data_IF_501203018748
#
_entry.id   IF_501203018748
#
_cell.length_a   1.000
_cell.length_b   1.000
_cell.length_c   1.000
_cell.angle_alpha   90.00
_cell.angle_beta   90.00
_cell.angle_gamma   90.00
#
_symmetry.space_group_name_H-M   'P 1'
#
loop_
_entity.id
_entity.type
_entity.pdbx_description
1 polymer ?
#
# COMPACT_ATOMS: atom_id res chain seq x y z
N UNK A 1 5.26 24.80 19.82
CA UNK A 1 4.68 23.91 20.27
C UNK A 1 5.26 22.48 21.53
N UNK A 2 4.59 22.17 22.42
CA UNK A 2 4.97 21.38 23.33
C UNK A 2 4.37 19.53 22.72
N UNK A 3 5.25 19.29 22.56
CA UNK A 3 5.31 17.92 21.75
C UNK A 3 4.52 16.60 22.43
N UNK A 4 3.44 16.52 21.64
CA UNK A 4 2.22 15.26 22.37
C UNK A 4 3.09 13.96 22.67
N UNK A 5 2.37 13.89 23.80
CA UNK A 5 2.77 11.96 24.33
C UNK A 5 2.12 11.56 23.48
N UNK A 6 3.10 9.91 23.10
CA UNK A 6 2.50 9.40 22.19
C UNK A 6 2.08 8.07 22.80
N UNK A 7 1.11 7.60 22.63
CA UNK A 7 0.95 6.15 22.95
C UNK A 7 0.57 4.84 21.37
N UNK A 8 1.12 3.98 21.28
CA UNK A 8 0.57 2.87 20.46
C UNK A 8 0.21 1.32 20.71
N UNK A 9 -1.12 1.69 20.28
CA UNK A 9 -1.49 0.17 20.39
C UNK A 9 -1.80 -0.47 19.09
N UNK A 10 -1.49 -1.61 18.97
CA UNK A 10 -0.79 -2.93 17.87
C UNK A 10 1.08 -1.97 17.56
N UNK A 11 1.50 -2.99 18.54
CA UNK A 11 3.04 -3.30 17.77
C UNK A 11 3.77 -4.23 16.89
N UNK A 12 2.53 -4.28 15.70
CA UNK A 12 3.02 -4.68 14.84
C UNK A 12 4.28 -3.59 13.86
N UNK A 13 4.05 -4.19 12.51
CA UNK A 13 5.29 -3.56 11.49
C UNK A 13 5.28 -2.20 11.39
N UNK A 14 3.68 -1.86 11.07
CA UNK A 14 3.67 -0.33 11.01
C UNK A 14 3.70 0.58 12.15
N UNK A 15 3.16 0.09 13.64
CA UNK A 15 2.96 0.59 15.17
C UNK A 15 4.68 0.43 15.17
N UNK A 16 5.55 -0.14 15.29
CA UNK A 16 6.83 -0.27 15.93
C UNK A 16 7.58 1.20 15.05
N UNK A 17 7.05 0.63 13.49
CA UNK A 17 8.08 1.66 12.72
C UNK A 17 7.91 3.31 13.03
N UNK A 18 6.52 3.42 13.26
CA UNK A 18 5.67 4.72 13.42
C UNK A 18 6.73 5.65 14.77
N UNK A 19 6.68 4.04 16.45
CA UNK A 19 7.08 4.64 17.24
C UNK A 19 8.31 5.04 17.55
N UNK A 20 9.35 3.94 16.86
CA UNK A 20 10.88 4.46 16.61
C UNK A 20 11.30 5.61 15.90
N UNK A 21 10.62 5.87 14.42
CA UNK A 21 11.28 6.80 13.83
C UNK A 21 10.81 8.30 14.78
N UNK A 22 9.10 8.37 15.14
CA UNK A 22 9.01 9.40 16.18
C UNK A 22 9.89 9.79 17.26
N UNK A 23 10.30 8.37 18.05
CA UNK A 23 11.02 8.64 19.33
C UNK A 23 12.60 9.02 18.94
N UNK A 24 13.02 8.49 17.29
CA UNK A 24 13.95 9.14 17.37
C UNK A 24 14.36 10.65 16.78
N UNK A 25 12.86 10.98 16.41
CA UNK A 25 12.77 12.42 16.44
C UNK A 25 12.41 13.31 17.68
N UNK A 26 12.78 12.69 18.75
CA UNK A 26 12.52 13.11 20.13
C UNK A 26 11.00 12.81 20.32
N UNK A 27 10.34 12.44 20.24
CA UNK A 27 9.20 12.49 20.72
C UNK A 27 9.39 11.54 22.00
N UNK A 28 8.44 11.77 23.02
CA UNK A 28 8.16 10.88 24.06
C UNK A 28 7.19 9.59 23.80
N UNK A 29 7.07 8.43 23.72
CA UNK A 29 6.39 6.89 23.51
C UNK A 29 6.31 6.84 24.71
N UNK A 30 5.08 7.09 25.45
CA UNK A 30 4.90 6.74 27.02
C UNK A 30 4.54 5.42 27.24
N UNK A 31 4.06 4.43 26.37
CA UNK A 31 3.71 2.84 26.34
C UNK A 31 3.15 2.18 24.65
N UNK A 32 3.23 1.44 24.83
CA UNK A 32 3.22 0.21 23.71
C UNK A 32 2.54 -0.85 24.62
N UNK A 33 1.23 -1.55 23.46
CA UNK A 33 1.03 -2.50 23.69
C UNK A 33 0.27 -3.27 22.60
N UNK A 34 0.40 -4.33 22.41
CA UNK A 34 0.10 -5.90 21.77
C UNK A 34 -0.79 -6.60 22.30
N UNK A 35 -1.39 -7.77 21.65
CA UNK A 35 -1.77 -8.76 22.18
C UNK A 35 -0.98 -9.89 22.06
N UNK A 36 0.34 -9.95 21.37
CA UNK A 36 1.03 -10.66 21.54
C UNK A 36 2.18 -9.65 21.93
N UNK A 37 2.36 -9.80 23.35
CA UNK A 37 3.34 -9.53 24.03
C UNK A 37 5.07 -9.24 23.33
N UNK A 38 5.36 -9.98 22.58
CA UNK A 38 6.51 -10.37 21.86
C UNK A 38 6.63 -9.39 20.29
N UNK A 39 5.74 -8.83 20.15
CA UNK A 39 5.44 -7.77 19.48
C UNK A 39 5.73 -6.04 19.79
N UNK A 40 5.81 -6.16 21.18
CA UNK A 40 6.28 -4.83 21.73
C UNK A 40 8.04 -4.71 22.28
N UNK A 41 8.32 -5.66 22.10
CA UNK A 41 9.80 -6.00 22.41
C UNK A 41 10.79 -5.02 21.57
N UNK A 42 10.46 -5.09 20.26
CA UNK A 42 11.43 -4.34 19.76
C UNK A 42 11.11 -2.83 20.07
N UNK A 43 9.93 -2.20 19.71
CA UNK A 43 9.45 -1.06 20.06
C UNK A 43 9.79 -0.82 21.38
N UNK A 44 10.09 -1.55 22.59
CA UNK A 44 10.47 -1.20 24.08
C UNK A 44 11.60 -1.07 23.75
N UNK A 45 12.56 -1.71 23.44
CA UNK A 45 14.12 -1.96 23.14
C UNK A 45 14.66 -0.72 22.39
N UNK A 46 13.95 0.39 21.92
CA UNK A 46 14.31 1.13 20.69
C UNK A 46 14.03 2.28 21.32
N UNK A 47 12.52 2.71 22.27
CA UNK A 47 12.10 3.88 23.32
C UNK A 47 12.24 3.77 24.09
N UNK A 48 12.49 2.63 24.87
CA UNK A 48 12.23 2.64 26.44
C UNK A 48 10.63 3.13 26.91
N UNK A 49 9.96 2.97 25.81
CA UNK A 49 8.95 3.09 26.12
C UNK A 49 8.03 1.79 27.22
N UNK A 50 6.99 2.08 28.14
CA UNK A 50 6.29 1.01 28.79
C UNK A 50 5.37 0.03 28.39
N UNK A 51 5.56 -1.27 28.11
CA UNK A 51 5.29 -2.23 27.86
C UNK A 51 3.48 -2.38 28.86
N UNK A 52 2.55 -1.83 28.04
CA UNK A 52 1.06 -1.73 28.91
C UNK A 52 0.36 -2.97 28.59
N UNK A 53 0.02 -3.55 30.09
CA UNK A 53 -0.91 -4.19 30.31
C UNK A 53 -2.08 -4.07 29.18
N UNK A 54 -2.43 -3.34 29.35
CA UNK A 54 -3.62 -3.13 28.22
C UNK A 54 -4.04 -2.23 27.28
N UNK A 55 -4.71 -1.86 26.76
CA UNK A 55 -4.89 -0.55 25.72
C UNK A 55 -5.22 0.41 26.51
N UNK A 56 -6.11 0.56 27.45
CA UNK A 56 -6.76 1.69 28.45
C UNK A 56 -5.22 2.25 29.19
N UNK A 57 -4.35 1.36 29.31
CA UNK A 57 -2.97 2.37 29.95
C UNK A 57 -2.07 2.71 29.44
N UNK A 58 -2.16 2.91 28.02
CA UNK A 58 -1.89 3.41 26.95
C UNK A 58 -2.31 4.50 26.97
N UNK A 59 -3.75 4.65 26.54
CA UNK A 59 -4.40 5.27 26.45
C UNK A 59 -4.69 6.74 27.22
N UNK A 60 -4.27 6.27 28.68
CA UNK A 60 -4.38 7.29 29.66
C UNK A 60 -3.12 8.21 29.96
N UNK A 61 -2.33 7.44 29.30
CA UNK A 61 -1.07 7.93 29.34
C UNK A 61 -0.17 8.79 28.16
N UNK A 62 -0.88 8.87 27.03
CA UNK A 62 -0.66 9.92 25.71
C UNK A 62 -1.91 10.31 25.37
N UNK A 63 -1.57 11.74 24.69
CA UNK A 63 -2.28 12.78 24.13
C UNK A 63 -2.54 12.40 22.40
N UNK A 64 -1.97 11.71 22.02
CA UNK A 64 -1.76 11.11 20.56
C UNK A 64 -1.58 9.50 20.15
N UNK A 65 -2.53 8.79 20.10
CA UNK A 65 -2.68 7.50 20.17
C UNK A 65 -2.81 7.06 18.98
N UNK A 66 -1.96 6.29 18.30
CA UNK A 66 -1.73 5.30 16.94
C UNK A 66 -2.38 3.99 17.32
N UNK A 67 -3.70 3.92 16.49
CA UNK A 67 -4.13 2.63 16.90
C UNK A 67 -3.87 1.72 15.45
N UNK A 68 -2.81 0.82 15.73
CA UNK A 68 -2.27 0.06 14.32
C UNK A 68 -1.96 -1.50 14.83
N UNK A 69 -3.40 -2.10 14.70
CA UNK A 69 -2.98 -3.54 15.05
C UNK A 69 -3.90 -4.02 13.30
N UNK A 70 -4.16 -5.10 13.27
CA UNK A 70 -4.76 -5.62 11.93
C UNK A 70 -6.30 -5.05 11.86
N UNK A 71 -6.29 -4.44 10.52
CA UNK A 71 -7.80 -3.76 10.40
C UNK A 71 -8.91 -4.06 10.60
N UNK A 72 -9.05 -5.21 10.41
CA UNK A 72 -10.35 -6.02 11.36
C UNK A 72 -10.37 -6.02 12.80
N UNK A 73 -9.37 -5.12 13.33
CA UNK A 73 -9.41 -5.11 15.46
C UNK A 73 -9.65 -3.74 15.19
N UNK A 74 -9.15 -2.69 14.20
CA UNK A 74 -9.44 -1.57 15.38
C UNK A 74 -10.39 -0.92 15.41
N UNK A 75 -11.84 -1.17 14.97
CA UNK A 75 -12.86 -1.02 15.47
C UNK A 75 -13.18 -1.29 17.20
N UNK A 76 -12.73 -2.90 17.25
CA UNK A 76 -12.43 -3.08 18.62
C UNK A 76 -11.85 -2.46 19.54
N UNK A 77 -10.67 -1.92 19.01
CA UNK A 77 -9.96 -1.26 19.98
C UNK A 77 -10.32 0.26 20.37
N UNK A 78 -10.93 1.07 19.42
CA UNK A 78 -12.05 1.74 19.85
C UNK A 78 -12.80 1.88 20.70
N UNK A 79 -13.76 0.57 20.76
CA UNK A 79 -14.92 0.39 21.31
C UNK A 79 -14.91 -0.32 22.76
N UNK A 80 -13.84 -1.11 22.79
CA UNK A 80 -12.88 -1.43 24.15
C UNK A 80 -12.68 0.10 25.00
N UNK A 81 -12.02 0.61 24.20
CA UNK A 81 -11.08 1.94 24.54
C UNK A 81 -12.58 3.08 25.57
N UNK A 82 -13.35 3.21 24.47
CA UNK A 82 -14.81 3.72 25.18
C UNK A 82 -15.58 3.04 26.33
N UNK A 83 -15.46 1.65 26.10
CA UNK A 83 -16.67 1.39 27.29
C UNK A 83 -16.03 1.07 28.51
N UNK A 84 -14.48 1.30 28.26
CA UNK A 84 -13.37 1.46 29.57
C UNK A 84 -13.23 2.81 30.02
N UNK A 85 -14.11 3.82 29.25
CA UNK A 85 -13.76 5.26 29.62
C UNK A 85 -12.24 5.80 29.64
N UNK A 86 -11.55 5.28 28.59
CA UNK A 86 -10.37 5.57 28.61
C UNK A 86 -10.07 6.46 27.61
N UNK A 87 -10.55 7.06 27.03
CA UNK A 87 -10.58 8.27 25.76
C UNK A 87 -11.09 8.95 26.41
N UNK A 88 -10.49 10.50 26.41
CA UNK A 88 -10.51 12.03 27.01
C UNK A 88 -10.38 13.22 26.05
N UNK A 89 -11.22 14.03 25.83
CA UNK A 89 -11.67 14.98 25.41
C UNK A 89 -10.01 15.46 25.62
N UNK A 90 -9.77 15.69 24.13
CA UNK A 90 -7.91 16.47 23.90
C UNK A 90 -7.28 15.20 23.35
N UNK A 91 -7.66 13.71 23.78
CA UNK A 91 -6.95 12.71 22.79
C UNK A 91 -6.94 13.34 20.93
N UNK A 92 -6.23 12.40 20.60
CA UNK A 92 -5.85 12.62 18.82
C UNK A 92 -5.99 11.40 19.09
N UNK A 93 -6.65 10.21 18.18
CA UNK A 93 -6.74 8.51 18.34
C UNK A 93 -6.47 8.97 16.78
N UNK A 94 -5.32 7.71 15.80
CA UNK A 94 -4.89 8.04 14.57
C UNK A 94 -4.90 6.62 14.18
N UNK A 95 -5.34 5.70 13.07
CA UNK A 95 -5.20 4.94 12.42
C UNK A 95 -4.36 4.99 10.85
N UNK A 96 -3.79 4.16 10.81
CA UNK A 96 -2.30 4.03 9.49
C UNK A 96 -3.01 3.00 8.68
N UNK A 97 -4.31 2.54 8.60
CA UNK A 97 -4.71 1.65 7.85
C UNK A 97 -5.25 2.35 6.08
N UNK A 98 -4.99 1.83 5.15
CA UNK A 98 -5.01 1.96 3.88
C UNK A 98 -6.60 2.14 3.76
N UNK A 99 -7.25 1.27 4.30
CA UNK A 99 -8.95 0.64 3.41
C UNK A 99 -9.69 1.03 4.30
N UNK A 100 -9.23 1.67 5.60
CA UNK A 100 -10.41 2.21 6.25
C UNK A 100 -10.41 3.73 6.47
N UNK A 101 -11.51 4.08 6.51
CA UNK A 101 -11.99 5.94 6.88
C UNK A 101 -11.61 5.66 8.42
N UNK A 102 -11.01 7.28 8.26
CA UNK A 102 -11.48 7.37 10.48
C UNK A 102 -13.07 7.45 10.72
N UNK A 103 -13.81 7.49 10.09
CA UNK A 103 -15.31 7.13 10.59
C UNK A 103 -15.34 5.91 11.88
N UNK A 104 -14.32 4.81 11.34
CA UNK A 104 -13.89 3.42 12.48
C UNK A 104 -13.51 3.77 13.61
N UNK A 105 -13.08 5.16 13.88
CA UNK A 105 -13.02 5.48 15.39
C UNK A 105 -13.59 6.62 15.69
N UNK A 106 -14.79 6.85 14.81
CA UNK A 106 -15.87 7.53 15.30
C UNK A 106 -16.73 7.77 16.51
N UNK A 107 -16.45 6.51 17.22
CA UNK A 107 -16.81 6.50 18.90
C UNK A 107 -16.06 7.08 19.72
N UNK A 108 -14.69 7.38 19.63
CA UNK A 108 -14.24 8.33 20.17
C UNK A 108 -14.25 9.80 20.32
N UNK A 109 -15.06 10.12 19.17
CA UNK A 109 -15.79 11.28 19.51
C UNK A 109 -17.07 12.05 20.29
N UNK A 110 -17.63 10.99 21.00
CA UNK A 110 -18.30 11.07 21.91
C UNK A 110 -17.45 11.23 23.04
N UNK A 111 -16.41 11.12 23.41
CA UNK A 111 -15.41 11.19 24.77
C UNK A 111 -15.07 12.96 24.25
N UNK A 112 -15.06 13.63 22.83
CA UNK A 112 -14.46 14.64 22.92
C UNK A 112 -12.76 14.37 22.28
N UNK A 113 -12.61 13.73 21.80
CA UNK A 113 -11.46 13.15 21.05
C UNK A 113 -11.65 13.57 19.71
N UNK A 114 -10.33 13.35 18.89
CA UNK A 114 -10.39 13.96 17.54
C UNK A 114 -10.20 12.64 17.13
N UNK A 115 -9.86 12.40 15.53
CA UNK A 115 -9.79 11.17 14.63
C UNK A 115 -9.37 11.69 13.16
N UNK A 116 -8.30 10.35 13.13
CA UNK A 116 -7.34 10.93 11.90
C UNK A 116 -7.31 9.44 11.40
N UNK A 117 -7.01 9.45 10.24
CA UNK A 117 -6.37 8.45 9.00
C UNK A 117 -5.05 8.96 8.68
N UNK A 118 -3.89 8.19 8.93
CA UNK A 118 -2.57 8.65 8.36
C UNK A 118 -2.20 7.75 7.62
N UNK A 119 -2.54 7.43 6.13
CA UNK A 119 -1.56 6.50 5.82
C UNK A 119 -0.44 6.27 4.87
N UNK A 120 0.28 5.43 5.26
CA UNK A 120 1.90 5.64 4.48
C UNK A 120 1.54 4.97 3.13
N UNK A 121 1.94 5.83 1.71
CA UNK A 121 1.86 4.43 0.78
C UNK A 121 3.21 4.75 0.44
N UNK A 122 3.24 3.23 1.36
CA UNK A 122 4.36 2.57 1.40
C UNK A 122 4.44 0.89 1.61
N UNK A 123 5.51 0.22 1.43
CA UNK A 123 5.48 -1.35 1.22
C UNK A 123 6.26 -1.71 2.44
N UNK A 124 5.66 -2.52 3.49
CA UNK A 124 6.46 -2.98 4.65
C UNK A 124 6.73 -4.19 4.47
N UNK A 125 7.82 -4.89 4.54
CA UNK A 125 7.75 -6.70 4.64
C UNK A 125 7.75 -7.02 6.21
N UNK A 126 9.10 -6.09 7.43
CA UNK A 126 9.23 -6.45 8.52
C UNK A 126 9.54 -4.95 9.30
N UNK A 127 9.81 -5.09 10.90
CA UNK A 127 9.53 -3.66 10.99
C UNK A 127 10.58 -3.18 11.21
N UNK A 128 12.06 -3.77 10.56
CA UNK A 128 13.23 -3.14 10.24
C UNK A 128 13.44 -2.49 9.25
N UNK A 129 12.99 -2.83 8.18
CA UNK A 129 13.05 -2.46 6.95
C UNK A 129 11.77 -1.30 6.78
N UNK A 130 10.56 -1.35 7.79
CA UNK A 130 9.80 -0.63 8.10
C UNK A 130 9.95 1.08 8.59
N UNK A 131 11.04 0.84 9.27
CA UNK A 131 11.87 1.95 10.55
C UNK A 131 12.45 2.44 9.35
N UNK A 132 13.58 2.08 8.25
CA UNK A 132 14.02 2.72 6.99
C UNK A 132 13.21 3.21 6.06
N UNK A 133 11.94 2.79 6.15
CA UNK A 133 11.64 3.47 4.62
C UNK A 133 10.47 4.20 5.13
N UNK A 134 9.77 4.30 6.07
CA UNK A 134 8.65 5.02 6.83
C UNK A 134 8.94 6.89 6.49
N UNK A 135 10.03 7.04 6.67
CA UNK A 135 10.96 8.25 6.52
C UNK A 135 10.90 8.48 4.86
N UNK A 136 10.76 9.90 4.89
CA UNK A 136 10.16 10.34 3.22
C UNK A 136 9.39 9.34 2.69
N UNK A 137 8.26 9.03 2.87
CA UNK A 137 7.28 8.54 2.45
C UNK A 137 5.91 9.63 2.20
N UNK A 138 5.09 9.41 0.87
CA UNK A 138 3.70 9.87 1.06
C UNK A 138 2.45 9.60 1.39
N UNK A 139 2.45 10.65 2.45
CA UNK A 139 0.98 10.20 3.13
C UNK A 139 -0.15 11.02 2.51
N UNK A 140 -1.61 9.72 3.10
CA UNK A 140 -2.54 10.25 2.65
C UNK A 140 -3.64 10.38 3.91
N UNK A 141 -4.17 11.93 4.11
CA UNK A 141 -4.49 12.56 5.41
C UNK A 141 -6.04 12.34 4.99
N UNK A 142 -6.56 12.20 5.78
CA UNK A 142 -8.33 12.70 6.12
C UNK A 142 -8.86 12.26 7.72
N UNK A 143 -9.85 12.89 8.35
CA UNK A 143 -10.48 13.11 9.44
C UNK A 143 -11.17 14.09 9.57
N UNK A 144 -11.26 14.58 10.81
CA UNK A 144 -11.23 16.02 11.47
C UNK A 144 -10.69 17.07 11.39
N UNK A 145 -10.81 18.04 10.94
CA UNK A 145 -10.18 19.12 9.98
C UNK A 145 -9.36 19.79 11.76
N UNK A 146 -9.98 19.37 12.06
CA UNK A 146 -9.58 20.37 13.66
C UNK A 146 -8.16 19.34 14.31
N UNK A 147 -7.72 18.81 14.11
CA UNK A 147 -6.26 17.41 14.20
C UNK A 147 -5.62 17.88 12.72
N UNK A 148 -5.93 18.58 12.02
CA UNK A 148 -5.12 18.21 10.54
C UNK A 148 -3.42 19.25 11.00
N UNK A 149 -3.41 19.74 11.18
CA UNK A 149 -2.24 20.44 11.99
C UNK A 149 -1.70 19.22 12.96
N UNK A 150 -2.12 18.46 13.72
CA UNK A 150 -1.53 17.42 14.10
C UNK A 150 -0.68 15.93 13.22
N UNK A 151 -1.71 16.20 12.15
CA UNK A 151 -0.99 15.21 11.60
C UNK A 151 -0.29 15.32 10.58
N UNK A 152 -0.55 16.52 9.96
CA UNK A 152 0.80 17.25 9.20
C UNK A 152 2.06 16.87 10.07
N UNK A 153 1.99 17.72 10.91
CA UNK A 153 3.36 18.02 11.78
C UNK A 153 3.56 16.67 12.27
N UNK A 154 3.46 15.21 12.22
CA UNK A 154 4.07 13.88 12.26
C UNK A 154 4.91 14.00 10.85
N UNK A 155 3.84 14.29 9.82
CA UNK A 155 4.31 13.50 8.73
C UNK A 155 5.39 14.83 8.11
N UNK A 156 5.73 16.34 8.70
CA UNK A 156 6.73 16.47 7.82
C UNK A 156 7.96 16.03 8.98
N UNK A 157 7.66 15.80 10.59
CA UNK A 157 8.38 15.10 11.27
C UNK A 157 9.43 13.96 10.94
N UNK A 158 8.47 12.97 10.09
CA UNK A 158 8.93 12.02 9.57
C UNK A 158 9.80 12.08 7.95
N UNK A 159 9.69 13.18 7.31
CA UNK A 159 10.38 14.13 6.32
C UNK A 159 9.77 13.38 4.91
N UNK A 160 8.26 13.29 5.16
CA UNK A 160 7.33 12.74 4.32
C UNK A 160 6.50 14.15 3.40
N UNK A 161 5.76 13.64 2.28
CA UNK A 161 4.91 14.57 1.90
C UNK A 161 3.41 13.79 2.07
N UNK A 162 2.69 14.69 2.22
CA UNK A 162 1.08 14.73 2.16
C UNK A 162 0.20 14.95 1.20
N UNK A 163 -1.00 14.38 1.21
CA UNK A 163 -1.89 14.87 0.25
C UNK A 163 -3.44 14.70 1.30
N UNK A 164 -4.42 15.66 1.31
CA UNK A 164 -5.70 15.02 2.08
C UNK A 164 -6.64 13.81 0.84
N UNK A 165 -7.38 13.55 1.46
CA UNK A 165 -8.15 12.68 0.79
C UNK A 165 -9.69 12.75 1.40
N UNK A 166 -10.84 12.79 0.67
CA UNK A 166 -11.90 12.64 1.05
C UNK A 166 -12.13 11.20 1.62
N UNK A 167 -13.04 10.96 2.84
CA UNK A 167 -12.79 10.12 3.35
C UNK A 167 -13.44 8.74 2.12
N UNK A 168 -15.11 9.10 1.44
CA UNK A 168 -15.26 7.76 0.57
C UNK A 168 -15.18 7.85 -0.42
N UNK A 169 -13.69 8.05 -0.67
CA UNK A 169 -12.87 7.64 -1.78
C UNK A 169 -11.43 7.04 -1.42
N UNK A 170 -11.20 6.56 0.07
CA UNK A 170 -10.75 5.65 0.60
C UNK A 170 -10.30 4.13 0.36
N UNK A 171 -11.22 3.69 0.23
CA UNK A 171 -11.66 2.41 -1.12
C UNK A 171 -11.31 2.44 -2.37
N UNK A 172 -11.18 3.20 -3.33
CA UNK A 172 -10.46 3.54 -4.45
C UNK A 172 -9.05 3.60 -4.55
N UNK A 173 -8.56 4.61 -3.63
CA UNK A 173 -7.49 5.53 -3.37
C UNK A 173 -6.59 3.58 -2.75
N UNK A 174 -7.05 3.13 -1.66
CA UNK A 174 -6.72 1.48 -1.42
C UNK A 174 -6.38 0.96 -2.35
N UNK A 175 -7.39 0.58 -3.17
CA UNK A 175 -7.19 0.24 -4.18
C UNK A 175 -6.21 0.26 -5.37
N UNK A 176 -6.11 1.50 -5.91
CA UNK A 176 -4.81 1.75 -6.90
C UNK A 176 -3.78 1.28 -5.87
N UNK A 177 -3.22 1.76 -4.57
CA UNK A 177 -2.04 1.95 -4.36
C UNK A 177 -1.71 -0.16 -4.26
N UNK A 178 -2.85 -1.26 -4.09
CA UNK A 178 -2.61 -2.47 -4.43
C UNK A 178 -2.73 -2.58 -5.71
N UNK A 179 -3.02 -2.39 -6.82
CA UNK A 179 -2.63 -2.05 -7.80
C UNK A 179 -1.17 -2.63 -8.49
N UNK A 180 -0.65 -1.19 -8.25
CA UNK A 180 0.45 -1.11 -7.91
C UNK A 180 1.68 -1.96 -7.10
N UNK A 181 1.23 -2.24 -5.40
CA UNK A 181 2.58 -2.80 -4.98
C UNK A 181 1.84 -4.19 -5.22
N UNK A 182 0.59 -4.78 -4.79
CA UNK A 182 0.45 -6.34 -4.47
C UNK A 182 -0.01 -6.72 -5.61
N UNK A 183 -0.33 -6.12 -6.82
CA UNK A 183 -0.40 -6.89 -8.14
C UNK A 183 0.84 -6.77 -9.18
N UNK A 184 1.67 -5.75 -8.89
CA UNK A 184 3.23 -5.90 -9.54
C UNK A 184 3.87 -7.12 -9.06
N UNK A 185 3.30 -8.10 -7.95
CA UNK A 185 4.54 -8.99 -7.41
C UNK A 185 3.48 -10.09 -8.38
N UNK A 186 1.89 -10.21 -8.43
CA UNK A 186 1.43 -10.85 -9.57
C UNK A 186 2.43 -10.93 -10.99
N UNK A 187 2.08 -9.75 -11.49
CA UNK A 187 2.55 -9.59 -12.66
C UNK A 187 3.99 -10.21 -12.49
N UNK A 188 4.76 -9.47 -11.71
CA UNK A 188 5.92 -10.53 -11.69
C UNK A 188 6.35 -11.98 -11.86
N UNK A 189 5.24 -12.61 -10.72
CA UNK A 189 5.08 -14.12 -11.17
C UNK A 189 4.65 -14.74 -12.21
N UNK A 190 3.79 -14.01 -12.72
CA UNK A 190 3.19 -13.86 -14.23
C UNK A 190 4.29 -14.38 -15.04
N UNK A 191 5.38 -13.07 -15.22
CA UNK A 191 6.04 -13.08 -16.30
C UNK A 191 7.17 -14.61 -16.03
N UNK A 192 7.63 -14.65 -14.60
CA UNK A 192 8.35 -16.06 -14.00
C UNK A 192 7.75 -17.46 -14.63
N UNK A 193 6.71 -17.42 -14.70
CA UNK A 193 5.72 -18.84 -14.78
C UNK A 193 5.79 -18.70 -16.37
N UNK A 194 6.03 -17.38 -17.58
CA UNK A 194 6.26 -17.94 -18.40
C UNK A 194 7.29 -18.14 -19.35
N UNK A 195 7.83 -17.66 -18.36
CA UNK A 195 9.72 -18.25 -18.92
C UNK A 195 10.09 -19.75 -17.88
N UNK A 196 9.04 -19.76 -17.00
CA UNK A 196 9.44 -21.89 -17.03
C UNK A 196 8.72 -22.71 -17.72
N UNK A 197 7.76 -21.95 -18.40
CA UNK A 197 7.22 -22.63 -19.23
C UNK A 197 8.05 -23.10 -20.38
N UNK A 198 8.83 -21.98 -20.99
CA UNK A 198 10.21 -22.17 -22.11
C UNK A 198 11.86 -23.61 -21.07
N UNK A 199 10.86 -23.62 -19.77
CA UNK A 199 12.53 -24.63 -19.76
C UNK A 199 13.13 -24.27 -18.47
N UNK A 200 13.32 -22.65 -18.63
CA UNK A 200 13.73 -22.06 -17.69
C UNK A 200 13.55 -22.20 -15.92
N UNK A 201 14.45 -22.86 -15.26
CA UNK A 201 14.05 -22.53 -13.42
C UNK A 201 14.15 -21.45 -13.12
N UNK A 202 12.77 -21.49 -12.09
CA UNK A 202 12.11 -20.36 -11.64
C UNK A 202 13.08 -19.29 -10.70
N UNK A 203 14.48 -19.69 -9.94
CA UNK A 203 15.27 -18.73 -9.53
C UNK A 203 16.16 -18.24 -10.35
N UNK A 204 16.30 -18.84 -11.59
CA UNK A 204 16.63 -18.35 -13.01
C UNK A 204 16.04 -17.23 -13.34
N UNK A 205 14.85 -17.89 -13.69
CA UNK A 205 13.68 -16.62 -14.43
C UNK A 205 13.74 -15.22 -13.28
N UNK A 206 13.31 -15.49 -12.20
CA UNK A 206 13.42 -14.35 -11.34
C UNK A 206 14.66 -13.10 -11.29
N UNK A 207 15.94 -14.04 -11.59
CA UNK A 207 17.01 -12.90 -11.53
C UNK A 207 16.99 -12.54 -12.74
N UNK A 208 16.75 -13.19 -13.95
CA UNK A 208 16.65 -12.45 -15.15
C UNK A 208 15.66 -11.33 -15.56
N UNK A 209 14.78 -11.32 -14.37
CA UNK A 209 13.16 -10.38 -15.07
C UNK A 209 13.91 -9.12 -13.94
N UNK A 210 14.14 -9.47 -12.66
CA UNK A 210 14.85 -8.28 -11.81
C UNK A 210 15.24 -6.65 -12.79
N UNK A 211 16.60 -6.89 -13.29
CA UNK A 211 17.21 -5.73 -14.26
C UNK A 211 15.99 -5.28 -15.47
N UNK A 212 15.11 -5.53 -15.78
CA UNK A 212 14.18 -5.85 -16.87
C UNK A 212 13.02 -4.78 -15.77
N UNK A 213 12.69 -5.34 -14.42
CA UNK A 213 11.55 -4.56 -13.51
C UNK A 213 12.13 -3.04 -13.39
N UNK A 214 13.59 -3.16 -12.80
CA UNK A 214 14.19 -1.68 -11.98
C UNK A 214 14.17 -1.03 -13.42
N UNK A 215 14.82 -1.17 -14.56
CA UNK A 215 14.63 -0.50 -15.81
C UNK A 215 13.70 0.06 -15.74
N UNK A 216 12.42 -0.74 -16.30
CA UNK A 216 11.19 -0.81 -16.53
C UNK A 216 10.67 0.33 -15.25
N UNK A 217 10.94 0.32 -13.77
CA UNK A 217 10.23 1.58 -12.88
C UNK A 217 11.45 2.98 -12.92
N UNK A 218 12.63 2.31 -13.29
CA UNK A 218 13.72 3.83 -13.55
C UNK A 218 12.71 4.53 -14.77
N UNK A 219 12.32 4.25 -15.98
CA UNK A 219 11.87 4.72 -17.04
C UNK A 219 10.59 5.26 -16.62
N UNK A 220 9.71 4.88 -15.87
CA UNK A 220 8.66 5.49 -15.18
C UNK A 220 8.52 6.76 -14.16
N UNK A 221 9.83 6.34 -13.48
CA UNK A 221 9.92 8.14 -12.68
C UNK A 221 11.03 8.88 -13.45
N UNK A 222 11.88 8.89 -14.76
CA UNK A 222 12.73 9.58 -14.98
C UNK A 222 11.39 10.34 -16.06
N UNK A 223 10.47 9.17 -16.86
CA UNK A 223 9.83 10.25 -18.40
C UNK A 223 8.30 9.77 -18.13
N UNK A 224 7.76 9.24 -17.07
CA UNK A 224 6.42 9.30 -16.66
C UNK A 224 5.98 8.42 -17.54
N UNK A 225 4.45 8.06 -17.67
CA UNK A 225 3.15 7.68 -18.51
C UNK A 225 2.53 8.45 -19.07
N UNK A 226 2.51 8.22 -20.16
CA UNK A 226 2.58 6.98 -21.49
C UNK A 226 4.42 6.97 -21.88
N UNK A 227 5.11 8.11 -21.87
CA UNK A 227 6.17 7.98 -22.28
C UNK A 227 7.00 6.78 -22.42
N UNK A 228 7.10 6.28 -20.80
CA UNK A 228 7.91 5.10 -20.32
C UNK A 228 7.82 4.08 -21.35
N UNK A 229 6.43 3.75 -21.46
CA UNK A 229 5.88 2.21 -22.48
C UNK A 229 6.88 2.24 -23.73
N UNK A 230 7.18 1.16 -23.64
CA UNK A 230 7.86 -0.10 -24.71
C UNK A 230 7.83 -0.80 -25.23
N UNK A 231 8.03 -1.65 -26.25
CA UNK A 231 8.01 -2.97 -26.51
C UNK A 231 7.20 -3.21 -27.87
N UNK A 232 6.54 -4.48 -27.64
CA UNK A 232 5.78 -4.69 -29.60
C UNK A 232 4.71 -3.97 -29.48
N UNK A 233 3.91 -4.00 -28.34
CA UNK A 233 2.47 -2.96 -28.34
C UNK A 233 2.63 -1.53 -28.79
N UNK A 234 3.63 -0.84 -28.39
CA UNK A 234 4.27 0.31 -28.39
C UNK A 234 4.40 0.83 -29.95
N UNK A 235 5.53 -0.60 -30.24
CA UNK A 235 5.51 -0.01 -31.91
C UNK A 235 4.28 -0.64 -33.36
N UNK A 236 3.44 -1.15 -32.60
CA UNK A 236 2.47 -1.36 -33.66
C UNK A 236 2.54 -2.71 -34.34
N UNK A 237 3.13 -3.49 -33.50
CA UNK A 237 4.13 -4.63 -34.06
C UNK A 237 3.08 -6.23 -33.88
N UNK A 238 1.62 -5.96 -34.43
CA UNK A 238 0.48 -6.95 -34.26
C UNK A 238 1.54 -8.51 -34.57
N UNK A 239 1.93 -8.49 -35.48
CA UNK A 239 2.96 -9.86 -35.92
C UNK A 239 3.44 -10.45 -34.66
N UNK A 240 4.22 -10.08 -33.68
CA UNK A 240 5.02 -10.50 -32.46
C UNK A 240 3.47 -11.08 -31.06
N UNK A 241 2.49 -9.90 -31.53
CA UNK A 241 1.45 -10.48 -30.22
C UNK A 241 0.74 -11.38 -30.81
N UNK A 242 0.41 -11.88 -31.62
CA UNK A 242 -0.23 -12.92 -32.39
C UNK A 242 0.61 -14.32 -32.22
N UNK A 243 2.25 -14.07 -32.25
CA UNK A 243 3.07 -15.08 -32.27
C UNK A 243 2.88 -15.59 -30.59
N UNK A 244 3.17 -14.30 -29.91
CA UNK A 244 2.80 -14.98 -28.68
C UNK A 244 1.36 -15.47 -27.88
N UNK A 245 0.04 -14.89 -28.55
CA UNK A 245 -0.66 -15.73 -28.40
C UNK A 245 -0.96 -17.03 -28.67
N UNK A 246 -0.33 -17.41 -29.81
CA UNK A 246 -0.29 -19.09 -30.40
C UNK A 246 0.54 -19.77 -29.41
N UNK A 247 1.68 -19.05 -29.06
CA UNK A 247 2.49 -19.76 -28.00
C UNK A 247 1.96 -20.26 -27.17
N UNK A 248 0.78 -18.98 -26.21
CA UNK A 248 0.71 -18.80 -24.89
C UNK A 248 -0.78 -20.24 -25.03
N UNK A 249 -1.49 -19.92 -26.28
CA UNK A 249 -2.05 -21.60 -26.34
C UNK A 249 -1.27 -22.65 -25.97
N UNK A 250 -0.97 -22.97 -26.26
CA UNK A 250 0.32 -24.43 -26.38
C UNK A 250 0.60 -24.57 -25.72
N UNK A 251 1.65 -23.64 -24.88
CA UNK A 251 2.34 -24.01 -23.56
C UNK A 251 2.15 -23.85 -22.14
N UNK A 252 1.26 -22.59 -22.33
CA UNK A 252 0.38 -22.07 -21.23
C UNK A 252 -0.87 -21.21 -21.12
N UNK A 253 -2.11 -22.11 -22.00
CA UNK A 253 -2.97 -21.65 -22.00
C UNK A 253 -4.15 -20.84 -20.86
N UNK A 254 -3.59 -21.42 -19.39
CA UNK A 254 -4.46 -20.94 -18.20
C UNK A 254 -3.68 -19.57 -18.33
N UNK A 255 -2.66 -18.81 -18.61
CA UNK A 255 -2.35 -17.67 -18.70
C UNK A 255 -3.04 -17.02 -19.81
N UNK A 256 -3.24 -17.44 -20.76
CA UNK A 256 -3.98 -16.35 -21.90
C UNK A 256 -4.28 -15.19 -21.65
N UNK A 257 -5.70 -15.61 -20.86
CA UNK A 257 -6.63 -14.12 -20.49
C UNK A 257 -6.59 -12.89 -19.87
N UNK A 258 -4.96 -13.49 -19.06
CA UNK A 258 -4.27 -12.72 -18.33
C UNK A 258 -3.59 -11.62 -19.02
N UNK A 259 -2.71 -12.34 -20.08
CA UNK A 259 -2.00 -11.46 -21.09
C UNK A 259 -2.84 -10.76 -21.91
N UNK A 260 -3.93 -11.24 -22.30
CA UNK A 260 -5.03 -10.59 -23.19
C UNK A 260 -5.65 -9.28 -22.31
N UNK A 261 -5.81 -9.22 -21.12
CA UNK A 261 -6.29 -8.13 -20.79
C UNK A 261 -5.59 -6.81 -20.57
N UNK A 262 -3.86 -7.61 -20.17
CA UNK A 262 -3.07 -6.49 -20.22
C UNK A 262 -3.07 -6.37 -21.15
N UNK A 263 -2.53 -6.55 -22.24
CA UNK A 263 -2.55 -6.45 -23.46
C UNK A 263 -3.33 -5.32 -23.98
N UNK A 264 -4.76 -5.79 -23.75
CA UNK A 264 -6.18 -4.81 -24.42
C UNK A 264 -5.35 -3.11 -23.30
N UNK A 265 -5.39 -2.92 -22.30
CA UNK A 265 -5.10 -1.80 -21.53
C UNK A 265 -3.45 -1.45 -22.38
N UNK A 266 -2.77 -2.01 -22.40
CA UNK A 266 -1.17 -1.87 -23.05
C UNK A 266 -1.57 -0.91 -24.02
N UNK A 267 -2.47 -1.23 -25.11
CA UNK A 267 -2.63 -0.83 -26.23
C UNK A 267 -3.30 0.49 -25.84
N UNK A 268 -4.28 0.72 -25.09
CA UNK A 268 -4.56 2.15 -24.42
C UNK A 268 -3.43 3.25 -24.63
N UNK A 269 -2.45 2.57 -23.54
CA UNK A 269 -1.10 3.44 -23.50
C UNK A 269 -0.50 3.79 -24.65
N UNK A 270 0.00 2.96 -25.06
CA UNK A 270 0.48 3.10 -26.59
C UNK A 270 -0.10 4.20 -27.24
N UNK A 271 -2.10 4.22 -27.55
CA UNK A 271 -2.49 5.25 -28.20
C UNK A 271 -2.27 6.34 -27.40
N UNK A 272 -2.07 7.13 -26.66
CA UNK A 272 -2.24 7.95 -25.39
C UNK A 272 -0.90 8.21 -25.39
N UNK A 273 0.36 7.88 -25.98
CA UNK A 273 2.03 8.00 -25.86
C UNK A 273 1.90 8.42 -27.32
N UNK A 274 1.12 8.67 -28.20
CA UNK A 274 0.64 8.67 -29.68
C UNK A 274 1.80 7.67 -30.90
N UNK A 275 2.28 6.80 -30.17
CA UNK A 275 3.31 5.85 -30.64
C UNK A 275 2.65 4.64 -31.52
N UNK A 276 1.05 4.63 -31.59
CA UNK A 276 0.18 3.80 -32.21
C UNK A 276 -1.05 5.13 -32.58
N UNK A 277 -1.63 4.98 -33.87
CA UNK A 277 -3.09 5.40 -33.81
C UNK A 277 -4.25 4.29 -33.42
N UNK A 278 -5.33 5.21 -34.42
CA UNK A 278 -6.71 4.41 -33.59
C UNK A 278 -6.75 3.11 -34.66
N UNK A 279 -6.51 3.01 -35.62
CA UNK A 279 -6.43 1.85 -36.44
C UNK A 279 -5.95 0.59 -36.45
N UNK A 280 -4.59 0.70 -35.55
CA UNK A 280 -3.53 -0.13 -34.65
C UNK A 280 -4.35 -0.31 -33.40
N UNK A 281 -5.21 0.46 -32.83
CA UNK A 281 -5.15 0.52 -31.26
C UNK A 281 -6.84 -0.62 -31.54
N UNK A 282 -7.12 -0.53 -32.55
CA UNK A 282 -8.72 -1.40 -32.68
C UNK A 282 -8.33 -2.61 -33.38
N UNK A 283 -7.28 -2.95 -33.87
CA UNK A 283 -6.49 -4.05 -34.59
C UNK A 283 -6.17 -5.05 -33.19
N UNK A 284 -5.48 -4.16 -32.39
CA UNK A 284 -4.82 -4.70 -31.07
C UNK A 284 -6.36 -5.02 -30.18
N UNK A 285 -6.88 -4.11 -29.83
CA UNK A 285 -8.42 -4.37 -29.18
C UNK A 285 -9.00 -5.83 -29.55
N UNK A 286 -9.45 -5.94 -31.03
CA UNK A 286 -9.89 -7.06 -31.35
C UNK A 286 -9.37 -8.40 -31.47
N UNK A 287 -8.36 -8.39 -31.62
CA UNK A 287 -6.85 -9.78 -30.98
C UNK A 287 -7.49 -10.13 -29.41
N UNK A 288 -7.06 -9.15 -28.42
CA UNK A 288 -7.44 -9.50 -27.35
C UNK A 288 -8.62 -9.80 -26.93
N UNK A 289 -9.83 -9.04 -27.59
CA UNK A 289 -10.90 -9.28 -27.13
C UNK A 289 -11.21 -10.64 -27.83
N UNK A 290 -10.80 -11.34 -29.01
CA UNK A 290 -11.03 -12.37 -29.75
C UNK A 290 -10.76 -13.63 -28.42
N UNK A 291 -9.38 -13.54 -28.10
CA UNK A 291 -8.86 -14.57 -26.60
C UNK A 291 -9.62 -14.58 -25.54
N UNK A 292 -10.21 -13.29 -24.93
CA UNK A 292 -10.87 -12.75 -23.90
C UNK A 292 -12.21 -13.55 -23.97
N UNK A 293 -13.09 -13.55 -24.85
CA UNK A 293 -14.49 -14.22 -25.69
C UNK A 293 -14.27 -15.84 -25.37
N UNK A 294 -12.96 -16.58 -26.10
CA UNK A 294 -12.97 -17.81 -26.26
C UNK A 294 -13.03 -18.27 -24.74
N UNK A 295 -14.53 -18.94 -24.96
CA UNK A 295 -15.03 -20.06 -23.89
C UNK A 295 -13.79 -21.30 -24.01
N UNK A 296 -12.99 -21.37 -22.69
CA UNK A 296 -11.80 -22.19 -22.46
C UNK A 296 -13.00 -23.51 -22.71
N UNK A 297 -12.45 -24.42 -23.64
CA UNK A 297 -12.54 -25.81 -24.02
C UNK A 297 -11.64 -26.72 -23.87
N UNK A 298 -11.66 -26.47 -21.88
CA UNK A 298 -10.96 -27.42 -21.09
C UNK A 298 -11.88 -27.87 -20.33
N UNK A 299 -12.42 -29.37 -20.69
CA UNK A 299 -13.29 -29.97 -19.72
C UNK A 299 -11.90 -30.75 -18.96
#
# INVERSE_FOLDING_TARGET
>A
MLRKKIGIIGAGVVGTAIGVVLHDKGYEITGAFDIKPESTELLAKRTGCQVAASPEEVARSADLIFITPCDSAIQKVVDTLADRRAIQGGHTLVHMSGAQSSEILDRAKEFGARVLSVHPIQSFANPEMAIENLPGSVFSIEGDRQAFDVAVCIVETLGGEYFFIDRKAKPLYHAGACVVSNYLVTIIDFGVKLLESTGIPKSMATRALLPLINGTLHNVENIGIPKSLTGPIARGDLSTIIKHLDCLEKMAPELTKLYGWLGYYTAQIALEKGSIDKDAMEKFQKIFMQELTRISSVQ
#
